data_IF_527057956851
#
_entry.id   IF_527057956851
#
_cell.length_a   1.000
_cell.length_b   1.000
_cell.length_c   1.000
_cell.angle_alpha   90.00
_cell.angle_beta   90.00
_cell.angle_gamma   90.00
#
_symmetry.space_group_name_H-M   'P 1'
#
loop_
_entity.id
_entity.type
_entity.pdbx_description
1 polymer ?
#
# COMPACT_ATOMS: atom_id res chain seq x y z
N UNK A 1 -2.22 34.24 35.84
CA UNK A 1 -2.43 32.34 36.98
C UNK A 1 -2.30 31.79 35.61
N UNK A 2 -1.53 31.83 34.69
CA UNK A 2 -1.27 31.03 33.44
C UNK A 2 0.11 30.13 33.41
N UNK A 3 -0.22 29.36 32.64
CA UNK A 3 1.32 28.22 32.66
C UNK A 3 0.55 26.66 33.83
N UNK A 4 0.22 25.71 32.95
CA UNK A 4 1.00 24.47 32.82
C UNK A 4 0.66 23.97 31.55
N UNK A 5 -0.40 24.47 30.38
CA UNK A 5 -0.39 24.00 29.46
C UNK A 5 0.45 24.35 28.20
N UNK A 6 1.68 25.07 28.59
CA UNK A 6 3.29 25.45 27.87
C UNK A 6 4.22 24.41 27.83
N UNK A 7 4.17 23.64 29.12
CA UNK A 7 5.28 22.80 29.03
C UNK A 7 5.10 21.50 28.53
N UNK A 8 4.01 21.23 27.76
CA UNK A 8 4.45 19.75 27.13
C UNK A 8 4.40 20.04 25.60
N UNK A 9 4.73 21.75 25.10
CA UNK A 9 5.31 21.84 23.76
C UNK A 9 6.78 22.03 23.47
N UNK A 10 7.41 21.68 24.64
CA UNK A 10 9.03 22.15 25.10
C UNK A 10 9.66 21.26 25.41
N UNK A 11 10.20 20.16 25.08
CA UNK A 11 11.06 18.94 25.33
C UNK A 11 11.39 18.13 24.43
N UNK A 12 11.19 18.59 23.21
CA UNK A 12 11.67 17.56 21.98
C UNK A 12 12.36 18.28 21.20
N UNK A 13 13.20 19.27 21.20
CA UNK A 13 14.12 20.02 20.33
C UNK A 13 15.17 19.74 21.37
N UNK A 14 16.35 18.66 20.82
CA UNK A 14 17.87 18.66 20.84
C UNK A 14 18.05 17.62 20.47
N UNK A 15 18.37 17.06 19.19
CA UNK A 15 19.75 16.44 18.23
C UNK A 15 19.64 14.68 18.51
N UNK A 16 19.50 14.62 17.08
CA UNK A 16 19.61 12.89 16.95
C UNK A 16 19.16 12.29 15.66
N UNK A 17 18.25 12.66 15.47
CA UNK A 17 17.32 11.27 14.12
C UNK A 17 16.39 12.81 13.46
N UNK A 18 15.71 12.51 12.01
CA UNK A 18 14.83 12.54 11.92
C UNK A 18 13.71 12.17 12.48
N UNK A 19 12.73 11.92 13.21
CA UNK A 19 12.22 11.15 14.15
C UNK A 19 10.63 10.68 13.28
N UNK A 20 10.85 9.37 12.99
CA UNK A 20 9.46 8.86 12.44
C UNK A 20 8.36 9.85 12.96
N UNK A 21 7.37 10.40 11.95
CA UNK A 21 6.30 11.02 12.21
C UNK A 21 5.20 9.97 11.91
N UNK A 22 4.58 9.18 13.16
CA UNK A 22 3.37 8.49 12.02
C UNK A 22 2.28 9.24 11.73
N UNK A 23 1.75 10.31 12.68
CA UNK A 23 0.61 11.17 11.91
C UNK A 23 1.00 11.57 10.17
N UNK A 24 1.87 12.27 10.43
CA UNK A 24 2.78 12.34 8.66
C UNK A 24 2.42 11.57 8.02
N UNK A 25 3.20 10.30 8.13
CA UNK A 25 3.14 8.93 7.53
C UNK A 25 1.57 8.22 7.07
N UNK A 26 0.62 8.20 8.10
CA UNK A 26 -0.60 7.92 8.14
C UNK A 26 -1.34 8.67 7.22
N UNK A 27 -2.03 10.34 7.06
CA UNK A 27 -2.32 11.13 6.62
C UNK A 27 -1.82 11.01 5.22
N UNK A 28 -0.53 10.66 4.75
CA UNK A 28 0.37 10.68 3.28
C UNK A 28 -0.42 8.91 2.77
N UNK A 29 -0.29 7.74 3.81
CA UNK A 29 -0.40 6.76 3.12
C UNK A 29 -1.43 5.67 3.34
N UNK A 30 -2.33 6.47 4.29
CA UNK A 30 -3.67 4.82 4.85
C UNK A 30 -4.43 5.03 3.72
N UNK A 31 -4.48 5.85 2.91
CA UNK A 31 -5.74 5.78 1.97
C UNK A 31 -4.98 4.87 0.55
N UNK A 32 -3.70 4.14 0.60
CA UNK A 32 -3.61 3.52 -0.80
C UNK A 32 -3.69 2.02 -0.17
N UNK A 33 -2.98 2.13 1.38
CA UNK A 33 -2.91 1.30 2.01
C UNK A 33 -3.84 -0.02 2.29
N UNK A 34 -5.02 0.87 2.65
CA UNK A 34 -6.31 0.33 2.61
C UNK A 34 -7.21 0.05 1.59
N UNK A 35 -6.42 0.80 0.15
CA UNK A 35 -6.92 -0.25 -1.23
C UNK A 35 -6.26 -1.26 -1.57
N UNK A 36 -5.02 -1.59 -1.02
CA UNK A 36 -4.27 -2.66 -1.26
C UNK A 36 -4.72 -3.83 -0.17
N UNK A 37 -5.29 -3.42 0.87
CA UNK A 37 -5.35 -4.05 1.95
C UNK A 37 -7.09 -5.11 1.56
N UNK A 38 -8.20 -3.99 1.22
CA UNK A 38 -9.28 -4.00 0.43
C UNK A 38 -9.46 -5.23 -0.76
N UNK A 39 -8.34 -4.95 -1.43
CA UNK A 39 -8.18 -6.06 -2.48
C UNK A 39 -7.78 -7.44 -2.15
N UNK A 40 -6.92 -7.24 -1.01
CA UNK A 40 -6.02 -8.53 -0.51
C UNK A 40 -7.39 -9.31 0.18
N UNK A 41 -8.08 -8.77 1.45
CA UNK A 41 -9.34 -9.43 2.17
C UNK A 41 -10.26 -9.29 1.53
N UNK A 42 -11.02 -8.51 0.66
CA UNK A 42 -12.46 -8.92 0.30
C UNK A 42 -13.14 -7.92 1.31
N UNK A 43 -12.76 -7.86 2.73
CA UNK A 43 -13.41 -7.21 3.94
C UNK A 43 -12.71 -5.85 4.35
N UNK A 44 -13.75 -5.27 4.21
CA UNK A 44 -13.24 -3.50 4.36
C UNK A 44 -12.94 -3.56 5.80
N UNK A 45 -13.96 -4.05 6.47
CA UNK A 45 -13.46 -3.42 8.12
C UNK A 45 -11.96 -4.47 8.62
N UNK A 46 -11.53 -5.58 8.09
CA UNK A 46 -10.59 -6.35 8.42
C UNK A 46 -9.16 -5.62 7.29
N UNK A 47 -9.58 -4.82 6.67
CA UNK A 47 -8.67 -4.06 6.22
C UNK A 47 -8.59 -2.72 7.18
N UNK A 48 -8.61 -2.70 7.31
CA UNK A 48 -9.20 -1.37 8.17
C UNK A 48 -8.36 -1.77 9.19
N UNK A 49 -8.53 -2.97 10.07
CA UNK A 49 -7.99 -3.28 11.39
C UNK A 49 -6.35 -3.32 10.56
N UNK A 50 -6.26 -4.08 9.57
CA UNK A 50 -4.66 -4.74 9.17
C UNK A 50 -4.08 -3.15 9.07
N UNK A 51 -4.70 -2.47 8.57
CA UNK A 51 -3.85 -0.71 8.19
C UNK A 51 -3.32 -0.51 9.57
N UNK A 52 -4.23 -0.46 10.45
CA UNK A 52 -3.61 0.46 11.79
C UNK A 52 -2.63 -0.66 12.99
N UNK A 53 -2.98 -1.68 12.76
CA UNK A 53 -2.20 -2.84 12.68
C UNK A 53 -0.51 -2.55 12.44
N UNK A 54 -0.62 -2.30 11.01
CA UNK A 54 0.40 -1.97 10.17
C UNK A 54 1.14 -0.78 11.01
N UNK A 55 0.35 0.08 10.84
CA UNK A 55 1.19 1.98 11.52
C UNK A 55 1.87 1.37 12.94
N UNK A 56 0.63 0.72 13.99
CA UNK A 56 1.26 0.21 14.91
C UNK A 56 2.81 -0.62 15.15
N UNK A 57 2.60 -1.38 14.07
CA UNK A 57 4.09 -2.30 13.89
C UNK A 57 5.28 -1.31 13.59
N UNK A 58 4.77 -0.71 12.78
CA UNK A 58 5.48 0.54 11.74
C UNK A 58 6.40 1.42 13.30
N UNK A 59 5.29 1.92 14.01
CA UNK A 59 6.19 2.60 14.83
C UNK A 59 7.03 1.85 15.98
N UNK A 60 6.57 0.45 16.31
CA UNK A 60 7.45 -0.36 16.69
C UNK A 60 8.76 -0.40 15.92
N UNK A 61 8.96 -0.49 15.08
CA UNK A 61 9.98 -0.50 14.26
C UNK A 61 10.71 0.25 13.40
N UNK A 62 10.18 1.37 13.88
CA UNK A 62 10.87 3.10 13.28
C UNK A 62 12.10 2.66 13.02
N UNK A 63 12.91 2.48 14.34
CA UNK A 63 14.39 2.71 14.37
C UNK A 63 14.95 1.95 12.98
N UNK A 64 14.48 0.96 12.32
CA UNK A 64 14.59 0.27 11.44
C UNK A 64 14.91 0.81 10.07
N UNK A 65 14.06 1.58 9.89
CA UNK A 65 13.39 2.66 8.89
C UNK A 65 14.73 3.58 8.33
N UNK A 66 15.33 2.90 6.80
CA UNK A 66 16.32 3.46 6.32
C UNK A 66 15.84 4.87 4.88
N UNK A 67 15.35 5.58 4.65
CA UNK A 67 15.20 6.36 3.57
C UNK A 67 16.54 6.05 2.54
N UNK A 68 17.40 5.94 3.57
CA UNK A 68 18.67 5.93 1.95
C UNK A 68 18.42 4.53 1.19
N UNK A 69 18.08 3.23 1.65
CA UNK A 69 17.42 2.32 1.48
C UNK A 69 16.59 1.72 0.58
N UNK A 70 15.63 3.11 0.92
CA UNK A 70 14.29 2.96 0.32
C UNK A 70 13.06 3.54 0.60
N UNK A 71 12.03 3.88 -0.20
CA UNK A 71 10.98 4.90 -0.16
C UNK A 71 9.89 4.10 1.44
N UNK A 72 9.79 5.28 2.19
CA UNK A 72 8.81 5.08 3.44
C UNK A 72 6.99 4.23 2.60
N UNK A 73 6.70 4.23 2.27
CA UNK A 73 5.64 3.64 1.50
C UNK A 73 5.78 1.99 1.36
N UNK A 74 6.76 1.98 0.01
CA UNK A 74 7.92 0.72 0.20
C UNK A 74 7.38 -0.21 1.79
N UNK A 75 8.46 0.46 2.43
CA UNK A 75 8.98 0.12 4.15
C UNK A 75 7.39 -0.13 4.56
N UNK A 76 6.56 0.41 4.74
CA UNK A 76 5.39 0.46 5.30
C UNK A 76 4.41 -1.15 4.37
N UNK A 77 4.24 -0.94 3.15
CA UNK A 77 4.38 -2.45 2.58
C UNK A 77 4.60 -3.54 3.12
N UNK A 78 5.92 -3.35 3.21
CA UNK A 78 6.49 -5.09 3.23
C UNK A 78 5.77 -5.50 4.90
N UNK A 79 5.40 -3.96 5.87
CA UNK A 79 4.96 -4.32 7.42
C UNK A 79 3.14 -4.72 6.55
N UNK A 80 2.85 -4.15 6.05
CA UNK A 80 1.32 -4.47 5.62
C UNK A 80 1.07 -5.73 5.06
N UNK A 81 1.77 -6.45 4.28
CA UNK A 81 1.74 -7.72 3.40
C UNK A 81 1.88 -9.02 5.00
N UNK A 82 3.03 -8.86 5.89
CA UNK A 82 3.42 -9.69 6.91
C UNK A 82 1.89 -9.59 7.55
N UNK A 83 1.37 -8.20 7.76
CA UNK A 83 -0.15 -8.37 8.77
C UNK A 83 -1.05 -9.31 8.17
N UNK A 84 -1.43 -8.79 6.57
CA UNK A 84 -2.37 -9.38 5.92
C UNK A 84 -2.16 -11.04 5.86
N UNK A 85 -0.99 -11.29 5.13
CA UNK A 85 -0.48 -12.96 5.99
C UNK A 85 -1.14 -13.53 6.80
N UNK A 86 -0.51 -12.69 8.12
CA UNK A 86 -0.81 -13.56 9.34
C UNK A 86 -2.52 -13.81 9.41
N UNK A 87 -3.70 -12.50 9.36
CA UNK A 87 -5.11 -13.19 9.20
C UNK A 87 -5.47 -13.51 8.12
N UNK A 88 -4.70 -13.51 6.79
CA UNK A 88 -5.82 -14.96 5.97
C UNK A 88 -5.27 -16.38 6.67
N UNK A 89 -4.05 -16.02 6.95
CA UNK A 89 -3.83 -17.72 8.15
C UNK A 89 -4.83 -18.02 9.24
N UNK A 90 -4.87 -16.50 10.20
CA UNK A 90 -5.78 -17.12 11.07
C UNK A 90 -7.43 -17.43 10.74
N UNK A 91 -7.69 -16.34 9.48
CA UNK A 91 -8.91 -16.99 8.88
C UNK A 91 -8.76 -18.85 8.18
N UNK A 92 -8.09 -19.00 7.39
CA UNK A 92 -7.69 -20.66 7.03
C UNK A 92 -7.41 -21.35 8.36
N UNK A 93 -7.26 -20.97 9.41
CA UNK A 93 -7.40 -22.15 10.41
C UNK A 93 -8.74 -22.36 11.13
N UNK A 94 -9.27 -21.26 11.21
CA UNK A 94 -10.86 -21.49 11.56
C UNK A 94 -11.24 -22.50 11.15
N UNK A 95 -11.95 -23.46 11.79
CA UNK A 95 -13.41 -24.36 10.96
C UNK A 95 -14.14 -23.94 10.88
N UNK A 96 -14.75 -23.71 9.48
CA UNK A 96 -15.84 -22.86 8.96
C UNK A 96 -17.27 -23.37 9.47
N UNK A 97 -17.78 -22.77 10.87
CA UNK A 97 -19.06 -22.61 11.17
C UNK A 97 -19.65 -21.50 10.84
N UNK A 98 -19.70 -21.19 9.75
CA UNK A 98 -20.28 -19.75 9.35
C UNK A 98 -20.84 -19.65 7.76
N UNK A 99 -22.23 -21.03 7.55
CA UNK A 99 -22.80 -21.10 6.47
C UNK A 99 -23.96 -19.85 6.55
N UNK A 100 -23.67 -18.59 6.18
CA UNK A 100 -24.97 -17.47 7.16
C UNK A 100 -24.39 -16.13 6.77
N UNK A 101 -24.02 -15.69 5.57
CA UNK A 101 -23.43 -14.41 5.03
C UNK A 101 -23.10 -14.33 3.73
N UNK A 102 -23.58 -13.59 2.75
CA UNK A 102 -23.46 -12.78 1.58
C UNK A 102 -22.82 -14.76 0.93
N UNK A 103 -24.64 -14.21 0.24
CA UNK A 103 -24.93 -14.86 -1.25
C UNK A 103 -23.97 -14.03 -2.06
N UNK A 104 -23.79 -14.23 -3.59
CA UNK A 104 -22.84 -13.72 -4.78
C UNK A 104 -21.22 -14.23 -4.21
N UNK A 105 -21.12 -15.35 -4.03
CA UNK A 105 -19.78 -15.87 -4.17
C UNK A 105 -19.39 -16.81 -5.55
N UNK A 106 -19.06 -15.85 -6.10
CA UNK A 106 -18.34 -16.00 -8.02
C UNK A 106 -17.51 -17.25 -7.30
N UNK A 107 -17.72 -18.28 -7.92
CA UNK A 107 -16.83 -19.86 -7.35
C UNK A 107 -15.38 -19.18 -7.16
N UNK A 108 -14.97 -19.35 -5.69
CA UNK A 108 -13.86 -18.80 -5.31
C UNK A 108 -12.73 -20.18 -5.64
N UNK A 109 -12.00 -19.84 -6.86
CA UNK A 109 -10.64 -20.28 -7.12
C UNK A 109 -10.49 -19.93 -5.17
N UNK A 110 -9.97 -20.66 -4.64
CA UNK A 110 -9.09 -20.45 -3.30
C UNK A 110 -7.54 -20.62 -4.06
N UNK A 111 -6.82 -18.98 -4.18
CA UNK A 111 -5.78 -19.17 -4.73
C UNK A 111 -5.29 -19.56 -3.41
N UNK A 112 -3.54 -20.27 -4.03
CA UNK A 112 -2.87 -20.91 -2.72
C UNK A 112 -2.46 -19.26 -2.37
N UNK A 113 -1.99 -19.75 -0.82
CA UNK A 113 -1.32 -18.14 -0.08
C UNK A 113 0.01 -18.13 -1.04
N UNK A 114 0.67 -18.87 -1.91
CA UNK A 114 1.63 -18.30 -3.07
C UNK A 114 1.02 -17.13 -4.20
N UNK A 115 0.25 -17.64 -4.41
CA UNK A 115 -0.90 -17.11 -5.60
C UNK A 115 -0.84 -15.35 -5.12
N UNK A 116 -1.59 -15.57 -4.25
CA UNK A 116 -2.22 -14.12 -2.91
C UNK A 116 -1.43 -13.43 -3.22
N UNK A 117 0.31 -14.21 -2.48
CA UNK A 117 1.56 -13.35 -2.22
C UNK A 117 1.94 -12.81 -3.36
N UNK A 118 1.89 -13.42 -4.59
CA UNK A 118 2.39 -12.91 -5.69
C UNK A 118 1.60 -11.40 -6.45
N UNK A 119 0.59 -11.75 -6.44
CA UNK A 119 -1.39 -10.74 -6.38
C UNK A 119 -0.46 -9.77 -5.65
N UNK A 120 -0.06 -9.49 -4.59
CA UNK A 120 -0.19 -8.85 -3.36
C UNK A 120 1.42 -7.95 -4.31
N UNK A 121 1.98 -8.85 -4.51
CA UNK A 121 3.66 -7.89 -5.23
C UNK A 121 3.28 -7.25 -6.47
N UNK A 122 2.59 -7.22 -6.94
CA UNK A 122 1.49 -6.38 -8.23
C UNK A 122 1.11 -5.03 -7.81
N UNK A 123 0.32 -5.34 -6.53
CA UNK A 123 -0.60 -4.56 -5.77
C UNK A 123 0.37 -3.00 -5.41
N UNK A 124 0.86 -3.53 -4.82
CA UNK A 124 2.46 -3.12 -3.81
C UNK A 124 2.85 -2.63 -5.19
N UNK A 125 3.61 -3.16 -6.10
CA UNK A 125 4.07 -2.40 -7.11
C UNK A 125 3.71 -0.79 -7.57
N UNK A 126 2.14 -1.71 -8.15
CA UNK A 126 1.56 -0.05 -8.41
C UNK A 126 1.10 0.64 -7.46
N UNK A 127 1.20 0.59 -6.34
CA UNK A 127 0.73 1.24 -5.30
C UNK A 127 1.92 2.73 -4.74
N UNK A 128 2.88 1.70 -5.25
CA UNK A 128 4.37 3.07 -5.28
C UNK A 128 4.29 3.67 -6.37
N UNK A 129 3.40 3.71 -7.14
CA UNK A 129 3.36 5.02 -8.37
C UNK A 129 2.41 6.02 -7.86
N UNK A 130 2.82 6.82 -8.40
CA UNK A 130 1.41 8.55 -7.74
C UNK A 130 0.88 8.34 -8.65
N UNK A 131 -0.30 8.79 -8.59
CA UNK A 131 -1.67 8.31 -8.54
C UNK A 131 -1.86 8.95 -10.11
N UNK A 132 -0.92 9.82 -10.83
CA UNK A 132 -1.09 9.84 -12.71
C UNK A 132 -0.53 8.66 -13.17
N UNK A 133 0.71 8.02 -12.72
CA UNK A 133 1.54 7.75 -13.32
C UNK A 133 0.94 6.23 -13.45
N UNK A 134 0.37 5.42 -12.10
CA UNK A 134 -0.76 4.69 -11.80
C UNK A 134 -1.53 4.02 -13.03
N UNK A 135 -2.48 5.57 -12.83
CA UNK A 135 -3.65 5.76 -13.89
C UNK A 135 -3.29 5.45 -15.93
N UNK A 136 -2.14 5.86 -16.15
CA UNK A 136 -1.86 5.52 -17.33
C UNK A 136 -0.86 3.92 -17.32
N UNK A 137 -0.56 3.44 -16.35
CA UNK A 137 -0.30 2.04 -16.60
C UNK A 137 -1.29 1.15 -16.11
N UNK A 138 -2.38 0.87 -15.12
CA UNK A 138 -3.68 0.76 -15.00
C UNK A 138 -4.52 0.95 -16.37
N UNK A 139 -4.54 1.98 -16.68
CA UNK A 139 -5.51 2.02 -18.34
C UNK A 139 -5.07 1.04 -19.18
N UNK A 140 -3.66 1.24 -19.74
CA UNK A 140 -3.04 0.60 -20.81
C UNK A 140 -2.60 -0.61 -20.63
N UNK A 141 -2.57 -1.18 -19.36
CA UNK A 141 -1.55 -2.48 -19.26
C UNK A 141 -2.66 -3.75 -19.02
N UNK A 142 -3.21 -3.25 -17.72
CA UNK A 142 -4.52 -3.95 -17.21
C UNK A 142 -5.80 -3.66 -17.85
N UNK A 143 -6.71 -2.78 -18.13
CA UNK A 143 -7.72 -2.24 -18.86
C UNK A 143 -7.52 -2.95 -20.47
N UNK A 144 -6.71 -2.50 -20.83
CA UNK A 144 -5.92 -2.63 -22.26
C UNK A 144 -6.25 -1.22 -23.06
N UNK A 145 -6.59 -0.43 -22.62
CA UNK A 145 -6.64 0.84 -23.25
C UNK A 145 -5.92 1.38 -24.33
N UNK A 146 -6.15 2.20 -25.62
CA UNK A 146 -4.96 2.53 -26.30
C UNK A 146 -4.44 4.17 -25.57
N UNK A 147 -3.27 4.39 -26.03
CA UNK A 147 -3.24 6.26 -25.46
C UNK A 147 -3.89 7.15 -26.02
N UNK A 148 -5.04 7.15 -27.13
CA UNK A 148 -5.31 7.60 -27.91
C UNK A 148 -6.73 7.94 -27.27
N UNK A 149 -7.36 6.46 -26.92
CA UNK A 149 -8.63 6.09 -25.75
C UNK A 149 -8.82 7.31 -24.66
N UNK A 150 -7.21 7.21 -23.49
CA UNK A 150 -6.96 7.40 -22.52
C UNK A 150 -7.09 8.98 -22.92
N UNK A 151 -6.22 9.44 -23.71
CA UNK A 151 -6.19 10.81 -24.30
C UNK A 151 -7.57 11.14 -24.30
N UNK A 152 -8.19 11.13 -25.15
CA UNK A 152 -9.98 11.83 -24.90
C UNK A 152 -10.42 11.37 -24.04
N UNK A 153 -10.49 10.30 -23.21
CA UNK A 153 -11.41 10.22 -21.48
C UNK A 153 -11.08 11.27 -20.77
N UNK A 154 -9.35 11.35 -20.92
CA UNK A 154 -9.14 12.24 -19.34
C UNK A 154 -8.43 13.82 -19.97
N UNK A 155 -8.72 14.45 -21.39
CA UNK A 155 -7.98 15.56 -21.52
C UNK A 155 -6.66 15.50 -21.89
N UNK A 156 -5.50 14.45 -21.51
CA UNK A 156 -4.28 14.72 -21.49
C UNK A 156 -3.40 14.09 -22.97
N UNK A 157 -2.72 15.16 -22.91
CA UNK A 157 -1.91 15.03 -24.37
C UNK A 157 -1.21 13.42 -24.43
N UNK A 158 -1.46 12.63 -25.23
CA UNK A 158 -1.04 11.47 -25.58
C UNK A 158 0.56 11.07 -25.29
N UNK A 159 1.44 12.64 -26.17
CA UNK A 159 2.92 13.09 -25.24
C UNK A 159 3.15 12.42 -23.93
N UNK A 160 2.50 13.37 -23.13
CA UNK A 160 2.70 13.33 -21.93
C UNK A 160 2.44 11.80 -20.87
N UNK A 161 0.96 11.31 -21.70
CA UNK A 161 0.25 10.28 -21.28
C UNK A 161 1.92 9.07 -21.75
N UNK A 162 2.28 9.14 -22.57
CA UNK A 162 3.49 8.11 -23.41
C UNK A 162 4.82 8.52 -22.41
N UNK A 163 5.20 9.72 -21.85
CA UNK A 163 6.15 9.99 -20.92
C UNK A 163 5.76 9.58 -19.53
N UNK A 164 4.86 9.81 -19.18
CA UNK A 164 4.13 9.15 -17.93
C UNK A 164 4.06 7.75 -17.86
N UNK A 165 3.97 6.74 -18.58
CA UNK A 165 4.36 5.63 -18.96
C UNK A 165 5.14 5.08 -18.96
N UNK A 166 6.14 5.75 -19.25
CA UNK A 166 7.74 5.61 -19.34
C UNK A 166 8.41 5.77 -18.03
N UNK A 167 7.86 6.56 -17.19
CA UNK A 167 8.78 7.01 -16.13
C UNK A 167 8.09 5.87 -14.80
N UNK A 168 6.76 5.26 -14.69
CA UNK A 168 5.83 4.44 -14.54
C UNK A 168 6.56 3.10 -14.12
N UNK A 169 6.98 2.57 -15.98
CA UNK A 169 7.45 1.28 -15.54
C UNK A 169 8.84 1.56 -15.75
N UNK A 170 10.20 2.39 -15.38
CA UNK A 170 11.07 2.38 -14.92
C UNK A 170 11.08 2.41 -13.62
N UNK A 171 9.89 3.39 -12.61
CA UNK A 171 9.81 3.57 -11.52
C UNK A 171 8.92 1.87 -10.84
N UNK A 172 8.39 1.31 -11.79
CA UNK A 172 8.08 -0.38 -11.15
C UNK A 172 9.09 -1.33 -11.50
N UNK A 173 10.01 -1.36 -12.82
CA UNK A 173 11.08 -2.33 -12.81
C UNK A 173 12.07 -1.90 -11.52
N UNK A 174 12.56 -0.67 -10.91
CA UNK A 174 13.62 -0.17 -9.90
C UNK A 174 12.88 -1.14 -8.70
N UNK A 175 11.36 -0.76 -8.24
CA UNK A 175 10.84 -1.48 -7.30
C UNK A 175 11.29 -3.04 -6.99
N UNK A 176 10.59 -3.63 -8.19
CA UNK A 176 10.76 -5.25 -8.43
C UNK A 176 12.00 -5.93 -8.22
N UNK A 177 13.29 -4.99 -9.22
CA UNK A 177 14.64 -5.38 -9.01
C UNK A 177 15.15 -5.40 -7.31
N UNK A 178 14.65 -4.28 -6.90
CA UNK A 178 15.22 -4.17 -5.33
C UNK A 178 14.16 -4.93 -4.40
N UNK A 179 13.52 -5.61 -4.67
CA UNK A 179 13.24 -6.79 -3.76
C UNK A 179 13.33 -8.30 -3.99
N UNK A 180 14.16 -8.73 -5.37
CA UNK A 180 14.91 -9.77 -5.31
C UNK A 180 16.32 -9.94 -4.30
N UNK A 181 17.01 -8.47 -4.46
CA UNK A 181 17.94 -8.31 -3.68
C UNK A 181 17.92 -8.92 -2.16
N UNK A 182 16.91 -8.77 -1.68
CA UNK A 182 16.91 -8.48 -0.35
C UNK A 182 15.74 -10.31 0.49
#
# INVERSE_FOLDING_TARGET
>A
MTDTIDTVRTVARTVGSEHFDLTRAYDAHASSMLGFAVNALRDRALAEECVQETFLRAWRARHTFDSAKGQLLTWLFAIERNVITDVLRSVARMPSITAGRYDDADAIEQDSTAQTVERLRVVEALAVLSPEHRQVVVAVHVIGSSYAELSASTGIPVSTLRTRAFYALRALRSHLDGQEER
#
